data_IF_038743298415
#
_entry.id   IF_038743298415
#
_cell.length_a   1.000
_cell.length_b   1.000
_cell.length_c   1.000
_cell.angle_alpha   90.00
_cell.angle_beta   90.00
_cell.angle_gamma   90.00
#
_symmetry.space_group_name_H-M   'P 1'
#
loop_
_entity.id
_entity.type
_entity.pdbx_description
1 polymer ?
#
# COMPACT_ATOMS: atom_id res chain seq x y z
N UNK A 1 -9.34 -21.05 -22.55
CA UNK A 1 -9.54 -20.55 -21.36
C UNK A 1 -9.92 -19.65 -21.13
N UNK A 2 -10.20 -18.00 -21.84
CA UNK A 2 -11.23 -16.63 -21.52
C UNK A 2 -12.74 -17.59 -21.26
N UNK A 3 -13.64 -18.72 -21.76
CA UNK A 3 -14.56 -19.21 -21.68
C UNK A 3 -14.82 -20.18 -20.65
N UNK A 4 -13.63 -20.31 -19.76
CA UNK A 4 -13.35 -21.30 -18.15
C UNK A 4 -13.47 -20.19 -17.24
N UNK A 5 -12.90 -19.24 -17.42
CA UNK A 5 -12.66 -18.48 -16.24
C UNK A 5 -13.84 -16.86 -16.24
N UNK A 6 -14.31 -16.21 -14.96
CA UNK A 6 -14.82 -15.48 -14.62
C UNK A 6 -13.98 -14.25 -14.54
N UNK A 7 -13.70 -13.39 -15.15
CA UNK A 7 -12.87 -11.86 -15.26
C UNK A 7 -13.22 -11.46 -13.71
N UNK A 8 -12.54 -11.17 -12.88
CA UNK A 8 -12.87 -10.62 -11.98
C UNK A 8 -11.63 -9.74 -11.22
N UNK A 9 -12.05 -8.06 -11.69
CA UNK A 9 -11.23 -6.68 -11.88
C UNK A 9 -10.97 -6.67 -10.11
N UNK A 10 -9.81 -6.25 -9.68
CA UNK A 10 -9.11 -5.87 -8.64
C UNK A 10 -9.02 -4.41 -8.84
N UNK A 11 -9.50 -3.61 -8.30
CA UNK A 11 -8.65 -2.02 -8.61
C UNK A 11 -7.75 -1.80 -7.69
N UNK A 12 -6.95 -0.74 -7.68
CA UNK A 12 -5.80 -0.42 -6.32
C UNK A 12 -6.80 0.27 -5.83
N UNK A 13 -6.28 0.08 -4.29
CA UNK A 13 -6.91 0.89 -3.38
C UNK A 13 -7.02 2.04 -2.85
N UNK A 14 -7.72 2.58 -2.57
CA UNK A 14 -7.85 4.02 -2.19
C UNK A 14 -6.38 4.55 -1.01
N UNK A 15 -5.86 5.68 -1.02
CA UNK A 15 -4.66 6.44 -0.04
C UNK A 15 -4.95 5.78 1.34
N UNK A 16 -6.48 5.90 1.79
CA UNK A 16 -6.79 5.83 2.83
C UNK A 16 -6.61 3.91 3.86
N UNK A 17 -6.94 3.44 2.27
CA UNK A 17 -7.22 1.54 2.50
C UNK A 17 -5.48 1.85 2.42
N UNK A 18 -5.06 2.26 1.49
CA UNK A 18 -3.75 1.81 1.93
C UNK A 18 -2.79 2.09 3.21
N UNK A 19 -3.29 3.24 3.88
CA UNK A 19 -2.67 3.64 5.22
C UNK A 19 -2.94 2.49 6.08
N UNK A 20 -4.63 2.18 5.57
CA UNK A 20 -4.76 0.92 6.91
C UNK A 20 -3.87 -0.41 6.54
N UNK A 21 -3.28 -0.97 5.64
CA UNK A 21 -2.76 -1.63 4.68
C UNK A 21 -1.80 -1.88 5.47
N UNK A 22 -0.88 -0.62 5.39
CA UNK A 22 0.66 -0.42 5.75
C UNK A 22 0.39 -0.23 7.52
N UNK A 23 -0.27 0.37 8.05
CA UNK A 23 -0.31 -0.06 9.61
C UNK A 23 -0.30 -1.12 9.94
N UNK A 24 -0.89 -2.29 9.07
CA UNK A 24 -0.94 -3.76 9.78
C UNK A 24 0.04 -4.24 9.14
N UNK A 25 0.69 -4.03 8.09
CA UNK A 25 2.62 -4.63 7.85
C UNK A 25 3.25 -3.61 8.91
N UNK A 26 3.30 -3.13 9.52
CA UNK A 26 3.75 -1.99 10.34
C UNK A 26 4.88 -2.45 11.10
N UNK A 27 4.26 -3.36 12.21
CA UNK A 27 5.19 -4.70 13.09
C UNK A 27 6.07 -5.47 12.58
N UNK A 28 5.73 -5.80 11.12
CA UNK A 28 6.32 -6.82 10.88
C UNK A 28 7.91 -5.62 10.38
N UNK A 29 7.46 -4.57 9.91
CA UNK A 29 8.19 -3.77 9.12
C UNK A 29 9.32 -3.34 10.32
N UNK A 30 8.90 -2.90 11.20
CA UNK A 30 9.85 -2.83 12.45
C UNK A 30 10.46 -3.75 12.88
N UNK A 31 9.93 -4.87 12.96
CA UNK A 31 11.33 -5.93 13.10
C UNK A 31 11.94 -6.48 12.13
N UNK A 32 11.25 -6.39 10.96
CA UNK A 32 12.66 -6.65 10.11
C UNK A 32 13.56 -5.62 9.53
N UNK A 33 13.32 -4.70 9.96
CA UNK A 33 14.61 -3.47 10.21
C UNK A 33 15.23 -2.84 11.63
N UNK A 34 15.01 -3.38 12.54
CA UNK A 34 15.16 -3.02 14.17
C UNK A 34 14.98 -1.56 13.85
N UNK A 35 13.97 -0.92 13.61
CA UNK A 35 13.32 0.55 13.49
C UNK A 35 11.83 0.52 14.20
N UNK A 36 11.55 1.57 14.45
CA UNK A 36 10.41 2.29 15.16
C UNK A 36 9.96 3.01 13.75
N UNK A 37 8.76 2.91 13.30
CA UNK A 37 7.90 3.25 12.35
C UNK A 37 6.65 4.47 13.13
N UNK A 38 6.78 5.78 13.18
CA UNK A 38 5.95 6.63 13.40
C UNK A 38 4.52 6.53 12.48
N UNK A 39 3.34 6.92 13.18
CA UNK A 39 2.17 6.38 12.41
C UNK A 39 1.85 7.52 11.24
N UNK A 40 2.34 8.91 11.67
CA UNK A 40 2.26 9.53 10.47
C UNK A 40 3.29 9.35 9.50
N UNK A 41 4.26 8.82 9.55
CA UNK A 41 5.38 8.50 8.45
C UNK A 41 4.50 7.52 7.28
N UNK A 42 3.66 6.63 8.44
CA UNK A 42 2.63 5.81 7.05
C UNK A 42 1.93 6.38 6.74
N UNK A 43 1.15 7.30 6.57
CA UNK A 43 0.48 8.63 6.25
C UNK A 43 1.13 9.33 5.52
N UNK A 44 2.11 10.07 5.56
CA UNK A 44 3.19 10.13 4.39
C UNK A 44 3.27 9.78 3.38
N UNK A 45 4.03 8.51 3.84
CA UNK A 45 4.52 7.32 2.42
C UNK A 45 3.24 6.96 1.60
N UNK A 46 1.85 6.64 2.23
CA UNK A 46 0.73 6.44 0.81
C UNK A 46 0.26 8.10 0.56
N UNK A 47 0.59 9.50 0.96
CA UNK A 47 -0.30 10.89 0.59
C UNK A 47 1.05 10.92 -0.53
N UNK A 48 2.51 11.02 0.01
CA UNK A 48 3.01 11.67 -0.79
C UNK A 48 3.68 10.55 -2.08
N UNK A 49 3.52 9.40 -2.44
CA UNK A 49 3.60 8.28 -3.13
C UNK A 49 2.54 8.20 -4.00
N UNK A 50 1.20 8.85 -3.53
CA UNK A 50 0.58 8.91 -4.61
C UNK A 50 0.40 10.06 -5.30
N UNK A 51 0.57 10.89 -4.76
CA UNK A 51 0.92 12.54 -5.57
C UNK A 51 2.34 11.89 -6.60
N UNK A 52 3.24 11.82 -6.38
CA UNK A 52 4.48 12.41 -6.70
C UNK A 52 5.13 11.00 -7.90
N UNK A 53 4.51 9.78 -7.35
CA UNK A 53 5.11 8.35 -7.71
C UNK A 53 3.76 7.97 -8.73
N UNK A 54 3.71 8.54 -9.86
CA UNK A 54 2.91 8.53 -11.15
C UNK A 54 2.97 7.16 -11.93
N UNK A 55 4.47 6.55 -11.74
CA UNK A 55 4.50 5.75 -12.76
C UNK A 55 4.16 3.87 -12.18
N UNK A 56 3.75 4.33 -10.75
CA UNK A 56 3.35 2.83 -10.19
C UNK A 56 2.17 2.98 -9.22
N UNK A 57 1.30 2.09 -9.09
CA UNK A 57 0.30 2.06 -8.70
C UNK A 57 0.40 1.78 -7.18
N UNK A 58 -1.07 2.11 -6.07
CA UNK A 58 -1.08 1.67 -4.61
C UNK A 58 -1.61 0.28 -4.94
N UNK A 59 -1.38 -0.49 -3.45
CA UNK A 59 -0.39 -0.46 -2.70
C UNK A 59 1.24 -0.32 -2.86
N UNK A 60 1.75 -0.61 -3.36
CA UNK A 60 2.99 -1.17 -3.98
C UNK A 60 4.18 0.01 -4.05
N UNK A 61 3.76 1.44 -4.61
CA UNK A 61 4.37 2.50 -4.36
C UNK A 61 4.53 3.17 -2.69
N UNK A 62 3.76 2.60 -1.97
CA UNK A 62 3.44 3.62 -0.67
C UNK A 62 4.21 2.76 0.61
#
# INVERSE_FOLDING_TARGET
>A
LERRFQPVYVGQPSVEDTIAILRGLKERYEVHHGVRIRDDALVAAAVLSDRYVTGRFLPDKA
#
